data_IF_954464659871
#
_entry.id   IF_954464659871
#
_cell.length_a   1.000
_cell.length_b   1.000
_cell.length_c   1.000
_cell.angle_alpha   90.00
_cell.angle_beta   90.00
_cell.angle_gamma   90.00
#
_symmetry.space_group_name_H-M   'P 1'
#
loop_
_entity.id
_entity.type
_entity.pdbx_description
1 polymer ?
#
# COMPACT_ATOMS: atom_id res chain seq x y z
N UNK A 1 -19.15 3.86 9.40
CA UNK A 1 -18.57 3.59 10.48
C UNK A 1 -17.16 3.64 10.53
N UNK A 2 -16.20 3.82 9.93
CA UNK A 2 -14.59 4.07 9.96
C UNK A 2 -14.38 5.55 9.25
N UNK A 3 -15.29 6.66 8.78
CA UNK A 3 -15.11 7.92 9.16
C UNK A 3 -15.34 8.92 9.85
N UNK A 4 -16.41 8.15 10.69
CA UNK A 4 -16.70 8.90 11.87
C UNK A 4 -15.61 8.87 13.00
N UNK A 5 -14.93 7.70 13.13
CA UNK A 5 -13.82 7.64 13.99
C UNK A 5 -12.64 7.35 13.92
N UNK A 6 -11.96 7.67 12.35
CA UNK A 6 -10.40 6.82 11.59
C UNK A 6 -10.33 8.42 11.29
N UNK A 7 -10.75 9.06 10.82
CA UNK A 7 -10.70 10.92 10.13
C UNK A 7 -9.79 10.21 8.93
N UNK A 8 -8.93 11.14 7.99
CA UNK A 8 -8.24 10.76 6.88
C UNK A 8 -6.60 10.70 7.18
N UNK A 9 -6.15 9.34 7.75
CA UNK A 9 -4.85 9.51 7.77
C UNK A 9 -3.74 10.33 6.85
N UNK A 10 -3.03 11.58 7.29
CA UNK A 10 -2.53 12.00 6.38
C UNK A 10 -0.54 11.71 7.05
N UNK A 11 0.09 11.86 5.75
CA UNK A 11 1.57 11.85 5.66
C UNK A 11 1.82 12.92 6.20
N UNK A 12 2.64 12.63 7.62
CA UNK A 12 3.09 13.31 9.09
C UNK A 12 4.00 12.18 9.43
N UNK A 13 4.82 12.87 10.49
CA UNK A 13 5.14 12.19 11.92
C UNK A 13 4.19 12.51 13.34
N UNK A 14 4.08 11.43 13.78
CA UNK A 14 3.64 11.52 15.24
C UNK A 14 3.92 10.98 16.29
N UNK A 15 4.02 11.67 17.66
CA UNK A 15 4.67 10.71 18.34
C UNK A 15 3.89 9.84 18.57
N UNK A 16 4.50 8.85 19.67
CA UNK A 16 3.78 7.73 20.34
C UNK A 16 2.40 8.40 20.90
N UNK A 17 1.81 7.27 20.91
CA UNK A 17 0.98 7.48 22.19
C UNK A 17 0.31 8.96 21.88
N UNK A 18 0.62 9.56 21.21
CA UNK A 18 -0.84 10.52 20.58
C UNK A 18 -2.07 9.65 19.74
N UNK A 19 -2.98 10.83 20.03
CA UNK A 19 -4.72 10.63 20.24
C UNK A 19 -4.76 9.42 18.01
N UNK A 20 -3.18 10.25 17.14
CA UNK A 20 -3.10 9.84 15.71
C UNK A 20 -3.21 8.48 16.01
N UNK A 21 -2.07 7.91 16.80
CA UNK A 21 -1.26 7.18 16.76
C UNK A 21 -2.54 6.01 17.25
N UNK A 22 -3.20 6.11 18.27
CA UNK A 22 -4.22 5.35 18.74
C UNK A 22 -5.43 5.40 17.15
N UNK A 23 -5.67 6.38 17.00
CA UNK A 23 -6.65 5.89 15.57
C UNK A 23 -6.27 4.86 14.60
N UNK A 24 -4.62 4.84 14.28
CA UNK A 24 -3.99 4.67 13.33
C UNK A 24 -3.96 3.38 13.96
N UNK A 25 -3.75 2.63 14.85
CA UNK A 25 -3.78 1.67 15.86
C UNK A 25 -5.26 0.43 15.45
N UNK A 26 -5.81 1.08 15.90
CA UNK A 26 -7.27 0.88 16.12
C UNK A 26 -7.48 0.65 14.18
N UNK A 27 -7.50 1.89 13.37
CA UNK A 27 -8.14 1.14 12.15
C UNK A 27 -7.03 0.13 11.32
N UNK A 28 -6.13 0.36 11.86
CA UNK A 28 -5.09 -1.18 11.30
C UNK A 28 -5.45 -2.49 11.89
N UNK A 29 -5.82 -2.56 13.14
CA UNK A 29 -6.53 -3.58 13.44
C UNK A 29 -7.40 -4.46 13.24
N UNK A 30 -8.48 -3.47 12.71
CA UNK A 30 -10.00 -4.07 12.15
C UNK A 30 -9.61 -4.21 10.85
N UNK A 31 -8.28 -3.39 10.07
CA UNK A 31 -8.17 -4.03 8.60
C UNK A 31 -7.48 -5.38 8.68
N UNK A 32 -6.77 -5.84 9.68
CA UNK A 32 -5.91 -6.80 9.89
C UNK A 32 -6.90 -8.04 10.17
N UNK A 33 -7.92 -8.18 11.37
CA UNK A 33 -8.95 -8.73 11.40
C UNK A 33 -10.08 -9.47 10.50
N UNK A 34 -10.27 -8.16 9.13
CA UNK A 34 -11.01 -8.80 8.36
C UNK A 34 -10.23 -9.00 7.08
N UNK A 35 -8.94 -8.90 7.06
CA UNK A 35 -8.19 -9.43 5.46
C UNK A 35 -8.66 -10.80 5.29
N UNK A 36 -8.15 -11.79 6.43
CA UNK A 36 -8.06 -12.61 5.64
C UNK A 36 -9.39 -13.30 4.60
N UNK A 37 -10.62 -13.21 5.76
CA UNK A 37 -12.09 -13.64 5.28
C UNK A 37 -12.28 -12.68 3.79
N UNK A 38 -11.64 -11.54 3.62
CA UNK A 38 -11.68 -10.44 2.58
C UNK A 38 -10.71 -10.96 0.79
N UNK A 39 -9.86 -11.27 1.29
CA UNK A 39 -9.29 -11.60 0.52
C UNK A 39 -9.42 -13.30 -0.27
N UNK A 40 -9.56 -13.91 1.02
CA UNK A 40 -10.52 -15.27 0.54
C UNK A 40 -11.96 -15.20 -0.57
N UNK A 41 -12.57 -13.97 -0.22
CA UNK A 41 -13.58 -13.79 -0.87
C UNK A 41 -13.66 -13.40 -2.25
N UNK A 42 -13.06 -11.98 -2.17
CA UNK A 42 -12.60 -11.11 -3.25
C UNK A 42 -11.76 -10.99 -4.06
N UNK A 43 -10.55 -11.86 -3.62
CA UNK A 43 -9.30 -11.64 -4.23
C UNK A 43 -9.18 -12.00 -5.75
N UNK A 44 -8.55 -11.39 -6.32
CA UNK A 44 -8.59 -11.63 -7.83
C UNK A 44 -10.32 -11.02 -8.83
N UNK A 45 -11.08 -10.55 -7.94
CA UNK A 45 -12.39 -9.66 -8.52
C UNK A 45 -12.26 -8.03 -8.21
N UNK A 46 -12.82 -7.49 -9.01
CA UNK A 46 -13.04 -6.47 -9.58
C UNK A 46 -13.55 -5.51 -8.18
N UNK A 47 -14.11 -6.30 -7.21
CA UNK A 47 -15.04 -5.99 -5.79
C UNK A 47 -13.74 -5.11 -4.88
N UNK A 48 -12.48 -6.13 -4.92
CA UNK A 48 -11.40 -5.48 -3.96
C UNK A 48 -10.90 -4.36 -3.92
N UNK A 49 -10.60 -3.71 -5.56
CA UNK A 49 -10.35 -2.54 -5.52
C UNK A 49 -10.94 -1.61 -5.57
N UNK A 50 -12.69 -1.69 -5.79
CA UNK A 50 -13.56 -1.06 -4.89
C UNK A 50 -13.92 -0.91 -3.54
N UNK A 51 -13.60 -2.03 -2.71
CA UNK A 51 -13.38 -2.02 -1.20
C UNK A 51 -12.20 -0.76 -0.89
N UNK A 52 -11.18 -0.67 -1.39
CA UNK A 52 -10.28 -0.18 -1.11
C UNK A 52 -10.31 1.34 -1.35
N UNK A 53 -10.81 1.25 -2.22
CA UNK A 53 -11.82 2.69 -2.59
C UNK A 53 -12.50 3.89 -1.82
N UNK A 54 -13.37 2.56 -1.26
CA UNK A 54 -14.28 2.98 -0.27
C UNK A 54 -13.59 3.42 1.18
N UNK A 55 -12.80 2.71 0.95
CA UNK A 55 -11.53 2.70 2.44
C UNK A 55 -10.57 3.83 2.38
N UNK A 56 -10.55 4.95 1.19
CA UNK A 56 -9.96 5.82 0.76
C UNK A 56 -8.63 5.87 -0.05
N UNK A 57 -8.85 4.48 -0.49
CA UNK A 57 -7.00 4.63 -1.19
C UNK A 57 -7.88 5.52 -2.79
N UNK A 58 -6.93 5.58 -3.24
CA UNK A 58 -6.92 5.84 -5.00
C UNK A 58 -6.74 5.20 -5.65
N UNK A 59 -7.64 4.21 -6.26
CA UNK A 59 -7.11 2.89 -7.69
C UNK A 59 -7.68 3.23 -8.36
N UNK A 60 -7.02 3.25 -9.94
CA UNK A 60 -7.54 3.42 -10.61
C UNK A 60 -8.72 2.25 -11.54
N UNK A 61 -8.71 2.58 -12.64
CA UNK A 61 -9.31 1.49 -13.59
C UNK A 61 -8.33 -0.11 -13.96
N UNK A 62 -9.53 -0.82 -14.16
CA UNK A 62 -8.43 -2.32 -14.28
C UNK A 62 -7.70 -2.66 -13.72
N UNK A 63 -7.62 -2.31 -12.32
CA UNK A 63 -6.50 -2.78 -11.40
C UNK A 63 -7.28 -4.44 -10.66
N UNK A 64 -6.24 -5.22 -11.00
CA UNK A 64 -6.51 -6.63 -10.40
C UNK A 64 -5.23 -7.05 -9.05
N UNK A 65 -6.44 -7.69 -8.23
CA UNK A 65 -6.02 -7.56 -7.05
C UNK A 65 -5.98 -8.86 -6.55
N UNK A 66 -5.24 -9.87 -6.02
CA UNK A 66 -5.15 -11.08 -5.66
C UNK A 66 -5.32 -10.69 -4.09
N UNK A 67 -4.21 -10.69 -2.84
CA UNK A 67 -4.18 -10.48 -1.49
C UNK A 67 -3.25 -9.63 -1.61
N UNK A 68 -3.59 -8.12 -1.43
CA UNK A 68 -2.53 -7.19 -1.24
C UNK A 68 -2.31 -6.98 0.32
N UNK A 69 -0.99 -6.75 0.88
CA UNK A 69 -1.32 -6.50 2.53
C UNK A 69 -0.94 -4.62 2.23
N UNK A 70 -2.24 -4.45 2.67
CA UNK A 70 -2.65 -2.96 2.45
C UNK A 70 -2.85 -2.80 4.47
N UNK A 71 -2.39 -1.63 5.27
CA UNK A 71 -2.25 -1.47 6.50
C UNK A 71 -3.00 -0.09 6.52
N UNK A 72 -2.48 0.79 5.48
CA UNK A 72 -3.34 2.38 5.41
C UNK A 72 -3.20 2.49 3.94
N UNK A 73 -5.03 2.36 3.33
CA UNK A 73 -5.30 2.81 2.45
C UNK A 73 -5.32 4.23 2.03
N UNK A 74 -5.63 4.67 3.03
CA UNK A 74 -6.12 6.34 2.71
C UNK A 74 -4.20 6.89 2.02
N UNK A 75 -3.29 6.22 2.20
CA UNK A 75 -1.49 6.44 1.88
C UNK A 75 -1.28 6.02 0.75
N UNK A 76 -2.33 5.50 -0.14
CA UNK A 76 -1.94 4.75 -1.03
C UNK A 76 -3.05 5.10 -2.51
N UNK A 77 -2.13 5.69 -3.59
CA UNK A 77 -2.86 5.70 -4.51
C UNK A 77 -1.90 4.49 -6.03
N UNK A 78 -2.60 4.12 -6.61
CA UNK A 78 -2.44 3.36 -7.51
C UNK A 78 -3.35 3.97 -9.08
N UNK A 79 -2.47 3.42 -10.29
CA UNK A 79 -2.92 4.26 -11.39
C UNK A 79 -4.03 3.34 -12.07
N UNK A 80 -4.24 3.09 -13.69
CA UNK A 80 -4.93 2.11 -14.33
C UNK A 80 -4.26 1.07 -15.08
N UNK A 81 -4.91 0.19 -14.91
CA UNK A 81 -4.24 -1.00 -15.74
C UNK A 81 -2.91 -1.97 -14.49
N UNK A 82 -3.35 -1.54 -13.89
CA UNK A 82 -2.34 -2.15 -12.44
C UNK A 82 -2.50 -3.56 -12.40
N UNK A 83 -1.61 -4.66 -12.32
CA UNK A 83 -1.68 -6.11 -11.99
C UNK A 83 -0.81 -6.07 -10.50
N UNK A 84 -1.68 -6.80 -9.35
CA UNK A 84 -0.92 -6.65 -8.04
C UNK A 84 -0.83 -8.28 -7.54
N UNK A 85 -0.16 -9.17 -7.55
CA UNK A 85 0.04 -10.69 -7.30
C UNK A 85 -0.38 -10.58 -5.53
N UNK A 86 0.29 -11.98 -5.19
CA UNK A 86 -0.37 -12.06 -4.14
C UNK A 86 0.81 -11.98 -2.80
N UNK A 87 0.24 -11.23 -1.47
CA UNK A 87 0.88 -11.49 -1.11
C UNK A 87 1.74 -9.55 -0.94
N UNK A 88 1.52 -8.95 -2.05
CA UNK A 88 2.40 -7.54 -2.27
C UNK A 88 2.07 -6.58 -1.14
N UNK A 89 2.91 -6.42 -0.54
CA UNK A 89 2.99 -5.69 1.02
C UNK A 89 3.46 -3.56 0.55
N UNK A 90 2.15 -3.01 1.23
CA UNK A 90 2.39 -1.63 0.77
C UNK A 90 2.83 -0.96 2.08
N UNK A 91 4.18 -0.72 2.91
CA UNK A 91 4.41 -0.33 3.73
C UNK A 91 4.53 0.74 4.43
N UNK A 92 3.24 1.66 4.15
CA UNK A 92 2.91 3.47 4.49
C UNK A 92 3.34 3.52 6.21
N UNK A 93 3.55 2.89 6.61
CA UNK A 93 3.75 3.69 8.37
C UNK A 93 5.21 2.62 8.67
N UNK A 94 5.57 3.61 9.86
CA UNK A 94 7.09 2.79 10.22
C UNK A 94 7.17 3.64 11.62
N UNK A 95 7.69 3.24 12.99
CA UNK A 95 7.77 3.74 13.79
C UNK A 95 9.66 3.93 13.54
N UNK A 96 9.88 5.44 13.95
CA UNK A 96 11.18 5.98 14.13
C UNK A 96 11.09 7.01 15.38
N UNK A 97 12.65 6.71 16.26
CA UNK A 97 12.62 7.58 17.39
C UNK A 97 11.54 8.09 18.26
N UNK A 98 11.02 6.98 18.35
CA UNK A 98 9.38 7.27 18.94
C UNK A 98 8.18 7.67 18.32
N UNK A 99 8.47 7.73 17.50
CA UNK A 99 7.18 8.50 15.87
C UNK A 99 6.39 7.55 15.44
N UNK A 100 5.66 7.78 14.95
CA UNK A 100 5.02 7.26 13.86
C UNK A 100 5.08 8.05 12.89
N UNK A 101 5.63 7.40 11.88
CA UNK A 101 5.81 8.23 10.41
C UNK A 101 5.05 7.53 9.30
N UNK A 102 4.19 8.49 9.19
CA UNK A 102 3.34 7.82 7.71
C UNK A 102 3.58 8.58 6.14
N UNK A 103 3.39 8.12 5.47
CA UNK A 103 3.93 8.78 3.83
C UNK A 103 2.87 7.49 2.84
N UNK A 104 3.08 8.65 1.80
CA UNK A 104 2.35 7.81 0.79
C UNK A 104 3.08 6.53 -0.22
N UNK A 105 2.55 5.77 -0.60
CA UNK A 105 2.80 5.41 -1.74
C UNK A 105 2.28 4.91 -2.88
N UNK A 106 2.93 5.50 -3.91
CA UNK A 106 2.38 6.09 -5.68
C UNK A 106 2.77 5.09 -6.61
N UNK A 107 2.00 4.65 -7.15
CA UNK A 107 2.18 3.47 -8.26
C UNK A 107 1.31 3.65 -9.20
N UNK A 108 2.52 3.70 -10.81
CA UNK A 108 1.70 4.68 -11.60
C UNK A 108 0.97 3.59 -12.72
N UNK A 109 0.51 3.92 -13.94
CA UNK A 109 -0.69 2.98 -14.66
C UNK A 109 0.36 2.00 -15.46
N UNK A 110 -0.24 0.85 -15.59
CA UNK A 110 0.25 -0.02 -16.36
C UNK A 110 1.52 -1.11 -15.78
N UNK A 111 1.44 -0.98 -14.80
CA UNK A 111 2.62 -1.48 -13.34
C UNK A 111 2.21 -3.39 -13.29
N UNK A 112 3.46 -3.58 -13.06
CA UNK A 112 3.09 -5.11 -12.51
C UNK A 112 3.98 -4.69 -11.24
N UNK A 113 3.15 -5.57 -9.85
CA UNK A 113 3.94 -5.79 -8.39
C UNK A 113 3.98 -7.10 -8.24
N UNK A 114 4.67 -7.98 -8.77
CA UNK A 114 5.23 -9.62 -8.44
C UNK A 114 4.80 -9.85 -6.85
N UNK A 115 4.42 -10.92 -7.04
CA UNK A 115 4.24 -11.93 -5.43
C UNK A 115 5.30 -11.34 -4.67
N UNK A 116 4.63 -11.41 -3.55
CA UNK A 116 5.65 -11.02 -1.91
C UNK A 116 6.48 -9.62 -1.98
N UNK A 117 6.08 -8.73 -3.43
CA UNK A 117 7.51 -7.58 -3.42
C UNK A 117 6.40 -6.53 -1.74
N UNK A 118 7.64 -5.99 -1.80
CA UNK A 118 7.66 -4.57 -0.35
C UNK A 118 7.39 -3.28 -1.03
N UNK A 119 6.77 -2.69 -1.18
CA UNK A 119 6.80 -1.12 -1.39
C UNK A 119 6.94 -0.21 -0.02
N UNK A 120 7.46 0.78 -0.25
CA UNK A 120 7.99 1.16 1.56
C UNK A 120 7.42 2.76 1.32
N UNK A 121 7.16 3.27 2.18
CA UNK A 121 6.80 4.85 2.69
C UNK A 121 7.56 5.40 1.81
N UNK A 122 7.08 6.52 0.93
CA UNK A 122 7.73 7.02 0.05
C UNK A 122 8.32 6.61 -1.38
N UNK A 123 8.09 5.26 -1.47
CA UNK A 123 7.93 4.80 -2.67
C UNK A 123 7.31 5.67 -4.09
N UNK A 124 7.58 5.66 -5.24
CA UNK A 124 7.27 5.98 -6.69
C UNK A 124 7.56 4.65 -7.45
N UNK A 125 6.33 4.12 -7.98
CA UNK A 125 6.69 3.29 -9.25
C UNK A 125 6.16 3.54 -10.66
N UNK A 126 6.87 4.19 -11.71
CA UNK A 126 6.34 5.30 -12.32
C UNK A 126 5.49 3.89 -13.60
N UNK A 127 5.24 4.22 -14.18
CA UNK A 127 4.39 4.16 -15.46
C UNK A 127 4.99 3.04 -15.98
N UNK A 128 4.63 1.50 -16.50
CA UNK A 128 5.13 1.02 -16.83
C UNK A 128 5.94 -0.08 -16.15
N UNK A 129 6.55 0.39 -14.90
CA UNK A 129 7.55 -0.70 -14.16
C UNK A 129 6.69 -2.11 -13.69
N UNK A 130 7.57 -2.88 -13.40
CA UNK A 130 7.46 -3.88 -13.06
C UNK A 130 7.94 -4.34 -11.63
N UNK A 131 8.19 -4.24 -10.18
CA UNK A 131 8.48 -4.74 -9.46
C UNK A 131 8.39 -6.58 -8.93
N UNK A 132 9.82 -7.06 -9.26
CA UNK A 132 10.16 -8.15 -8.79
C UNK A 132 9.10 -8.94 -7.84
N UNK A 133 9.15 -10.22 -7.85
CA UNK A 133 8.84 -11.00 -6.37
C UNK A 133 9.84 -10.82 -5.33
N UNK A 134 9.52 -11.06 -3.57
CA UNK A 134 10.58 -10.67 -2.88
C UNK A 134 11.60 -9.34 -3.31
N UNK A 135 11.82 -8.17 -4.23
CA UNK A 135 11.59 -7.37 -4.01
C UNK A 135 11.50 -6.22 -2.96
N UNK A 136 12.02 -5.60 -2.49
CA UNK A 136 11.48 -4.38 -1.66
C UNK A 136 12.03 -3.27 -2.18
N UNK A 137 11.64 -2.54 -2.67
CA UNK A 137 12.11 -1.00 -3.42
C UNK A 137 12.43 -0.39 -1.98
N UNK A 138 13.69 -0.27 -1.98
CA UNK A 138 14.35 0.50 -0.55
C UNK A 138 14.92 1.48 -0.82
N UNK A 139 14.35 3.00 -1.35
CA UNK A 139 14.49 4.15 -0.56
C UNK A 139 14.02 5.64 -1.05
N UNK A 140 13.98 6.33 -0.30
CA UNK A 140 13.43 7.72 -0.60
C UNK A 140 14.60 8.61 -1.55
N UNK A 141 13.59 8.20 -3.08
CA UNK A 141 13.94 9.18 -3.80
C UNK A 141 14.76 8.10 -5.01
N UNK A 142 14.52 6.98 -4.93
CA UNK A 142 14.95 5.90 -6.47
C UNK A 142 13.76 5.68 -7.15
N UNK A 143 13.30 6.41 -8.28
CA UNK A 143 12.53 5.61 -9.00
C UNK A 143 13.20 4.79 -10.07
N UNK A 144 12.25 3.23 -10.07
CA UNK A 144 12.73 2.57 -10.80
C UNK A 144 13.21 3.19 -12.18
N UNK A 145 13.71 2.93 -13.13
CA UNK A 145 14.02 3.28 -14.59
C UNK A 145 12.03 2.26 -15.36
N UNK A 146 11.94 3.29 -16.26
CA UNK A 146 11.17 2.80 -16.73
C UNK A 146 11.16 1.70 -17.81
N UNK A 147 11.01 0.67 -17.78
CA UNK A 147 11.48 -0.33 -18.72
C UNK A 147 12.66 -1.83 -17.76
N UNK A 148 12.97 -1.57 -16.75
CA UNK A 148 13.53 -1.71 -16.19
C UNK A 148 13.47 -3.24 -14.98
N UNK A 149 13.61 -4.41 -14.75
CA UNK A 149 13.14 -5.62 -14.10
C UNK A 149 14.24 -5.28 -12.94
N UNK A 150 13.85 -4.92 -11.61
CA UNK A 150 14.77 -4.86 -10.61
C UNK A 150 14.77 -5.94 -9.18
N UNK A 151 15.69 -6.55 -9.74
CA UNK A 151 15.76 -7.31 -8.46
C UNK A 151 16.95 -7.60 -8.12
N UNK A 152 16.10 -7.51 -6.67
CA UNK A 152 17.33 -6.89 -5.27
C UNK A 152 16.74 -6.70 -4.09
N UNK A 153 17.34 -7.13 -2.79
CA UNK A 153 17.01 -6.43 -1.57
C UNK A 153 18.84 -6.39 -1.67
N UNK A 154 19.47 -5.33 -0.23
CA UNK A 154 19.82 -4.31 -0.65
C UNK A 154 20.96 -4.61 -1.56
N UNK A 155 21.17 -3.93 -3.00
CA UNK A 155 22.65 -3.75 -3.67
C UNK A 155 22.97 -2.08 -3.68
#
# INVERSE_FOLDING_TARGET
>A
LKWAVAGRLRPGRYPLWSEEYFRWWFVRQVLHATRGGLSDLLGGTALLPAFYRALGARIGARVDMDDPEVDEPDLISIGDDVEIEHHARFGTSAIIDGHLVLGPVEVGSCCRLEARCMLVRGSTVPDGAAVPALASTVLKGEAVPPGERWAGLPA
#
